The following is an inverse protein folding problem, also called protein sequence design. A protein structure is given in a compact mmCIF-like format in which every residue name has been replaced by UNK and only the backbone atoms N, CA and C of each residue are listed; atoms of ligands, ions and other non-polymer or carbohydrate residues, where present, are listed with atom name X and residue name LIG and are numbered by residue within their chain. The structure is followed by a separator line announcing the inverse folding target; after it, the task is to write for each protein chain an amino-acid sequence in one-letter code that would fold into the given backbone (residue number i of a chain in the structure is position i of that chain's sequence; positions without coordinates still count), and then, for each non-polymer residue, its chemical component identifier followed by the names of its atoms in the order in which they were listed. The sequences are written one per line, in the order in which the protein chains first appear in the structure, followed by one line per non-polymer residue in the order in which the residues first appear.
data_IF_844596854947
#
_entry.id   IF_844596854947
#
_cell.length_a   1.000
_cell.length_b   1.000
_cell.length_c   1.000
_cell.angle_alpha   90.00
_cell.angle_beta   90.00
_cell.angle_gamma   90.00
#
_symmetry.space_group_name_H-M   'P 1'
#
loop_
_entity.id
_entity.type
_entity.pdbx_description
1 polymer ?
#
# COMPACT_ATOMS: atom_id res chain seq x y z
N UNK A 1 6.68 16.05 -14.47
CA UNK A 1 6.73 14.70 -14.44
C UNK A 1 7.07 13.79 -13.67
N UNK A 2 6.92 12.66 -13.88
CA UNK A 2 7.22 11.33 -13.03
C UNK A 2 8.85 11.27 -13.37
N UNK A 3 9.47 9.93 -12.79
CA UNK A 3 10.68 9.42 -12.86
C UNK A 3 11.09 8.92 -13.98
N UNK A 4 10.06 9.23 -14.89
CA UNK A 4 10.17 8.16 -16.74
C UNK A 4 9.73 9.22 -17.44
N UNK A 5 9.81 10.52 -17.33
CA UNK A 5 9.42 11.49 -18.30
C UNK A 5 8.21 11.68 -18.72
N UNK A 6 7.02 11.18 -18.34
CA UNK A 6 5.74 10.78 -18.46
C UNK A 6 5.06 12.43 -17.36
N UNK A 7 3.99 12.81 -18.01
CA UNK A 7 2.67 13.83 -17.40
C UNK A 7 2.45 13.34 -15.91
N UNK A 8 2.58 13.65 -14.52
CA UNK A 8 2.45 12.87 -13.51
C UNK A 8 1.18 12.32 -12.92
N UNK A 9 0.00 12.90 -13.75
CA UNK A 9 -1.62 12.81 -13.83
C UNK A 9 -1.52 11.79 -15.06
N UNK A 10 -1.72 10.15 -14.84
CA UNK A 10 -1.76 9.53 -16.27
C UNK A 10 -2.80 9.77 -16.45
N UNK A 11 -2.95 9.28 -17.93
CA UNK A 11 -4.35 9.43 -18.88
C UNK A 11 -5.91 8.88 -18.70
N UNK A 12 -6.67 9.92 -18.23
CA UNK A 12 -7.95 9.75 -17.98
C UNK A 12 -8.38 9.63 -16.18
N UNK A 13 -7.36 9.90 -15.38
CA UNK A 13 -7.01 10.20 -13.71
C UNK A 13 -7.96 11.50 -13.51
N UNK A 14 -8.26 11.62 -12.57
CA UNK A 14 -8.34 13.12 -11.75
C UNK A 14 -7.82 13.03 -10.49
N UNK A 15 -7.05 14.35 -10.16
CA UNK A 15 -6.36 14.10 -8.94
C UNK A 15 -6.82 14.57 -8.22
N UNK A 16 -6.90 14.18 -6.60
CA UNK A 16 -7.68 14.22 -5.29
C UNK A 16 -6.70 14.83 -4.09
N UNK A 17 -7.03 15.44 -3.35
CA UNK A 17 -6.40 15.75 -2.30
C UNK A 17 -6.80 14.60 -1.06
N UNK A 18 -7.98 14.38 -1.19
CA UNK A 18 -8.42 13.39 -0.15
C UNK A 18 -7.82 11.47 -0.36
N UNK A 19 -7.72 10.70 0.86
CA UNK A 19 -8.16 9.46 0.29
C UNK A 19 -9.47 8.95 -0.02
N UNK A 20 -10.05 8.57 -0.91
CA UNK A 20 -11.65 7.97 -1.18
C UNK A 20 -11.53 6.83 -0.44
N UNK A 21 -12.48 6.63 0.49
CA UNK A 21 -12.57 5.28 0.83
C UNK A 21 -13.33 4.50 0.35
N UNK A 22 -12.59 2.94 -0.32
CA UNK A 22 -13.51 2.25 -1.19
C UNK A 22 -12.96 0.72 0.13
N UNK A 23 -14.41 0.59 0.09
CA UNK A 23 -14.27 -0.90 0.71
C UNK A 23 -15.48 -2.20 -0.13
N UNK A 24 -14.52 -3.13 0.03
CA UNK A 24 -15.01 -4.29 -0.89
C UNK A 24 -15.60 -5.07 0.17
N UNK A 25 -17.02 -5.12 0.54
CA UNK A 25 -17.06 -6.34 1.67
C UNK A 25 -17.31 -5.52 3.34
N UNK A 26 -17.27 -6.64 4.08
CA UNK A 26 -17.45 -5.96 5.38
C UNK A 26 -15.74 -5.59 5.99
N UNK A 27 -16.13 -4.53 6.71
CA UNK A 27 -14.50 -4.50 7.74
C UNK A 27 -14.29 -5.52 8.18
N UNK A 28 -13.20 -6.11 8.44
CA UNK A 28 -12.94 -7.10 9.53
C UNK A 28 -12.38 -6.38 10.23
N UNK A 29 -12.87 -7.24 11.91
CA UNK A 29 -12.31 -6.80 13.14
C UNK A 29 -11.01 -7.58 13.08
N UNK A 30 -9.72 -7.40 13.40
CA UNK A 30 -8.21 -7.74 13.69
C UNK A 30 -7.78 -7.43 14.82
N UNK A 31 -7.07 -8.89 15.44
CA UNK A 31 -6.74 -8.75 17.06
C UNK A 31 -4.97 -9.24 16.38
N UNK A 32 -4.68 -8.27 16.95
CA UNK A 32 -3.09 -8.14 16.95
C UNK A 32 -2.42 -9.19 17.49
N UNK A 33 -2.80 -10.17 18.27
CA UNK A 33 -2.46 -11.39 19.22
C UNK A 33 -2.27 -12.61 18.40
N UNK A 34 -3.59 -12.46 17.21
CA UNK A 34 -3.67 -13.58 16.67
C UNK A 34 -3.16 -13.54 15.38
N UNK A 35 -3.31 -12.30 15.03
CA UNK A 35 -2.65 -11.57 13.98
C UNK A 35 -1.15 -12.31 13.46
N UNK A 36 -0.80 -12.96 11.89
CA UNK A 36 -0.11 -13.17 11.10
C UNK A 36 0.36 -12.58 9.68
N UNK A 37 1.54 -13.01 9.63
CA UNK A 37 2.17 -12.16 8.13
C UNK A 37 2.86 -13.10 7.52
N UNK A 38 2.06 -14.14 6.73
CA UNK A 38 2.71 -15.37 5.82
C UNK A 38 3.25 -15.17 4.42
N UNK A 39 4.69 -15.33 4.33
CA UNK A 39 5.43 -15.51 2.93
C UNK A 39 6.05 -17.24 2.79
N UNK A 40 5.67 -17.39 1.66
CA UNK A 40 5.37 -18.56 1.49
C UNK A 40 5.30 -18.94 -0.16
N UNK A 41 5.54 -20.08 -0.54
CA UNK A 41 5.46 -20.53 -2.17
C UNK A 41 7.37 -20.61 -2.84
N UNK A 42 7.16 -19.82 -4.03
CA UNK A 42 8.63 -19.31 -4.35
C UNK A 42 9.76 -18.57 -3.99
N UNK A 43 9.89 -18.85 -2.13
CA UNK A 43 10.71 -18.60 -1.43
C UNK A 43 11.79 -19.32 -1.07
N UNK A 44 13.28 -19.49 -0.51
CA UNK A 44 13.78 -19.76 -0.62
C UNK A 44 13.23 -20.45 1.22
N UNK A 45 13.08 -20.16 2.07
CA UNK A 45 12.46 -20.52 3.44
C UNK A 45 11.05 -19.88 3.63
N UNK A 46 9.68 -20.47 3.70
CA UNK A 46 8.82 -19.49 4.19
C UNK A 46 8.88 -19.01 5.11
N UNK A 47 8.30 -18.38 5.70
CA UNK A 47 8.25 -17.20 6.84
C UNK A 47 7.46 -16.82 7.55
N UNK A 48 7.16 -16.58 8.54
CA UNK A 48 6.07 -16.24 9.32
C UNK A 48 6.14 -14.87 10.55
N UNK A 49 5.52 -13.91 10.81
CA UNK A 49 5.95 -12.74 12.00
C UNK A 49 4.34 -12.75 12.75
N UNK A 50 4.62 -12.64 13.78
CA UNK A 50 3.78 -12.04 14.40
C UNK A 50 3.43 -10.43 14.32
N UNK A 51 2.49 -10.09 14.67
CA UNK A 51 2.39 -8.01 14.56
C UNK A 51 3.83 -7.34 14.86
N UNK A 52 3.82 -8.08 16.36
CA UNK A 52 5.49 -7.58 17.10
C UNK A 52 6.85 -7.58 16.03
N UNK A 53 6.94 -8.66 15.80
CA UNK A 53 8.14 -9.05 14.69
C UNK A 53 7.55 -8.47 13.43
N UNK A 54 6.85 -8.38 13.17
CA UNK A 54 6.63 -7.33 11.56
C UNK A 54 7.17 -6.24 12.02
N UNK A 55 6.10 -5.55 12.79
CA UNK A 55 6.23 -4.09 13.54
C UNK A 55 8.07 -3.65 13.78
N UNK A 56 8.75 -4.37 14.04
CA UNK A 56 10.18 -4.50 14.04
C UNK A 56 11.14 -5.13 13.08
N UNK A 57 10.50 -4.76 11.95
CA UNK A 57 11.55 -4.87 10.49
C UNK A 57 12.05 -4.10 10.46
N UNK A 58 13.04 -3.83 9.53
CA UNK A 58 13.55 -1.98 9.12
C UNK A 58 12.36 -1.30 8.64
N UNK A 59 12.02 -0.01 8.90
CA UNK A 59 11.30 0.70 7.93
C UNK A 59 12.34 1.95 7.30
N UNK A 60 11.08 2.02 6.15
CA UNK A 60 11.89 3.25 5.15
C UNK A 60 10.56 3.88 5.00
N UNK A 61 10.95 5.32 4.74
CA UNK A 61 10.22 6.66 4.16
C UNK A 61 10.26 6.11 2.69
N UNK A 62 8.97 6.58 2.04
CA UNK A 62 8.96 6.19 0.39
C UNK A 62 8.09 7.66 0.33
N UNK A 63 8.36 8.41 -0.52
CA UNK A 63 7.75 9.60 -1.28
C UNK A 63 7.06 9.04 -2.71
N UNK A 64 6.13 8.95 -2.66
CA UNK A 64 5.40 8.62 -3.87
C UNK A 64 3.74 8.55 -4.32
N UNK A 65 3.38 8.89 -5.43
CA UNK A 65 1.92 9.35 -6.11
C UNK A 65 1.15 7.70 -5.66
N UNK A 66 0.08 8.18 -5.95
CA UNK A 66 -1.10 6.45 -5.66
C UNK A 66 -1.72 7.35 -6.87
N UNK A 67 -2.14 6.10 -7.60
CA UNK A 67 -3.01 6.09 -8.95
C UNK A 67 -3.90 4.58 -8.77
N UNK A 68 -5.18 5.19 -8.66
CA UNK A 68 -6.22 3.86 -8.53
C UNK A 68 -6.84 3.79 -9.72
N UNK A 69 -7.05 1.89 -10.25
CA UNK A 69 -7.91 1.72 -11.33
C UNK A 69 -9.26 2.41 -11.23
N UNK A 70 -9.79 3.43 -10.90
CA UNK A 70 -11.32 3.32 -10.58
C UNK A 70 -11.06 5.05 -10.77
N UNK A 71 -9.91 5.50 -11.59
CA UNK A 71 -9.73 7.07 -11.87
C UNK A 71 -9.54 8.15 -11.19
N UNK A 72 -8.78 7.97 -9.82
CA UNK A 72 -8.49 8.91 -8.83
C UNK A 72 -6.96 8.58 -9.06
N UNK A 73 -6.62 10.18 -8.87
CA UNK A 73 -4.58 10.09 -8.16
C UNK A 73 -4.76 11.01 -6.85
N UNK A 74 -3.69 10.66 -6.49
CA UNK A 74 -3.15 11.44 -5.24
C UNK A 74 -1.50 11.46 -5.15
N UNK A 75 -1.16 12.82 -4.93
CA UNK A 75 0.25 12.94 -5.32
C UNK A 75 0.83 12.98 -3.98
N UNK A 76 2.45 13.06 -4.42
CA UNK A 76 3.60 13.24 -3.41
C UNK A 76 3.25 13.07 -1.98
N UNK A 77 2.37 11.53 -1.24
CA UNK A 77 2.07 10.85 -0.62
C UNK A 77 3.56 10.20 0.30
N UNK A 78 3.87 10.03 1.54
CA UNK A 78 4.97 9.54 2.41
C UNK A 78 4.23 8.53 2.98
N UNK A 79 4.67 7.48 2.21
CA UNK A 79 4.48 5.81 2.43
C UNK A 79 5.56 5.59 3.67
#
# INVERSE_FOLDING_TARGET
MNSHGRPKLPPGQSGTEKFPVLTYGETPTISHEQWRFDVWGSVEADRQWTWNEFMALPQSDLKADFHCVTHWSRFDDTW
#
